data_IF_788770025796
#
_entry.id   IF_788770025796
#
_cell.length_a   1.000
_cell.length_b   1.000
_cell.length_c   1.000
_cell.angle_alpha   90.00
_cell.angle_beta   90.00
_cell.angle_gamma   90.00
#
_symmetry.space_group_name_H-M   'P 1'
#
loop_
_entity.id
_entity.type
_entity.pdbx_description
1 polymer ?
#
# COMPACT_ATOMS: atom_id res chain seq x y z
N UNK A 1 21.99 12.91 12.78
CA UNK A 1 21.16 13.85 12.37
C UNK A 1 21.06 14.52 11.53
N UNK A 2 20.50 13.91 10.41
CA UNK A 2 20.07 14.74 8.95
C UNK A 2 18.97 14.49 7.94
N UNK A 3 18.05 15.69 8.26
CA UNK A 3 16.90 15.63 7.28
C UNK A 3 16.28 16.75 7.74
N UNK A 4 16.26 17.65 8.53
CA UNK A 4 15.54 18.61 8.84
C UNK A 4 15.87 20.22 7.95
N UNK A 5 15.53 19.98 6.22
CA UNK A 5 16.30 21.61 5.86
C UNK A 5 14.95 22.05 5.72
N UNK A 6 14.29 22.66 6.34
CA UNK A 6 13.20 23.97 5.99
C UNK A 6 12.87 24.38 5.02
N UNK A 7 12.42 23.88 4.33
CA UNK A 7 11.88 24.81 2.70
C UNK A 7 10.59 25.74 3.05
N UNK A 8 11.43 27.02 1.85
CA UNK A 8 9.84 27.68 1.79
C UNK A 8 8.76 27.46 1.02
N UNK A 9 9.18 26.33 0.16
CA UNK A 9 8.49 25.98 -0.61
C UNK A 9 7.57 24.74 -0.07
N UNK A 10 8.08 24.18 0.83
CA UNK A 10 6.68 23.06 1.39
C UNK A 10 7.02 23.10 2.59
N UNK A 11 5.68 22.02 3.09
CA UNK A 11 5.62 22.30 4.39
C UNK A 11 6.30 21.14 4.77
N UNK A 12 6.72 21.15 6.24
CA UNK A 12 7.97 20.31 6.91
C UNK A 12 7.35 19.05 7.27
N UNK A 13 6.28 18.50 6.18
CA UNK A 13 5.84 17.08 6.59
C UNK A 13 6.48 16.74 5.36
N UNK A 14 6.82 17.56 4.43
CA UNK A 14 7.22 16.77 2.99
C UNK A 14 8.99 16.51 3.07
N UNK A 15 9.28 15.65 2.95
CA UNK A 15 10.61 14.73 3.01
C UNK A 15 11.22 14.44 1.45
N UNK A 16 12.00 14.70 1.38
CA UNK A 16 12.97 14.38 0.26
C UNK A 16 11.77 12.89 -0.52
N UNK A 17 12.05 11.83 0.45
CA UNK A 17 11.71 10.48 -0.30
C UNK A 17 9.90 10.45 -0.67
N UNK A 18 9.23 11.42 0.20
CA UNK A 18 7.79 12.00 0.21
C UNK A 18 7.57 12.56 -1.37
N UNK A 19 8.44 13.33 -1.69
CA UNK A 19 8.15 14.21 -2.48
C UNK A 19 8.83 13.66 -3.65
N UNK A 20 9.49 12.73 -3.65
CA UNK A 20 10.16 11.50 -5.01
C UNK A 20 9.30 10.80 -5.06
N UNK A 21 8.12 10.19 -3.94
CA UNK A 21 7.28 9.39 -4.61
C UNK A 21 6.05 10.10 -4.98
N UNK A 22 6.13 11.22 -4.60
CA UNK A 22 4.51 12.02 -5.34
C UNK A 22 4.68 12.40 -7.14
N UNK A 23 6.25 12.06 -7.07
CA UNK A 23 6.08 12.81 -8.54
C UNK A 23 6.46 11.34 -9.10
N UNK A 24 6.39 10.02 -8.43
CA UNK A 24 6.32 8.75 -8.91
C UNK A 24 7.71 8.63 -9.72
N UNK A 25 8.68 8.98 -9.27
CA UNK A 25 10.32 9.06 -9.95
C UNK A 25 10.82 7.81 -9.54
N UNK A 26 10.79 6.60 -9.85
CA UNK A 26 11.32 4.99 -9.62
C UNK A 26 13.13 5.42 -9.50
N UNK A 27 13.59 6.41 -10.07
CA UNK A 27 14.66 6.31 -10.06
C UNK A 27 15.36 7.55 -9.02
N UNK A 28 14.77 8.85 -8.58
CA UNK A 28 15.22 8.87 -6.99
C UNK A 28 14.59 7.98 -6.25
N UNK A 29 13.53 7.87 -6.24
CA UNK A 29 13.07 6.60 -5.32
C UNK A 29 14.00 5.57 -4.22
N UNK A 30 14.58 5.10 -5.86
CA UNK A 30 15.33 3.99 -5.65
C UNK A 30 16.46 4.75 -4.66
N UNK A 31 17.13 5.24 -5.15
CA UNK A 31 18.55 5.97 -4.94
C UNK A 31 18.15 6.25 -3.31
N UNK A 32 17.13 7.02 -2.52
CA UNK A 32 16.65 7.27 -1.35
C UNK A 32 16.82 6.17 -0.87
N UNK A 33 15.44 4.90 -0.90
CA UNK A 33 15.71 3.80 -0.46
C UNK A 33 17.00 2.92 -0.33
N UNK A 34 18.15 3.06 -0.98
CA UNK A 34 19.21 2.45 -1.30
C UNK A 34 19.99 3.06 -0.26
N UNK A 35 20.03 4.06 0.33
CA UNK A 35 20.90 5.03 1.61
C UNK A 35 20.06 4.88 2.66
N UNK A 36 18.74 4.48 2.76
CA UNK A 36 17.98 3.86 3.79
C UNK A 36 16.86 4.86 4.42
N UNK A 37 16.83 5.16 3.61
CA UNK A 37 15.53 6.44 3.66
C UNK A 37 13.89 5.69 3.90
N UNK A 38 13.01 6.23 4.96
CA UNK A 38 11.54 5.19 4.31
C UNK A 38 10.46 6.23 4.86
N UNK A 39 9.43 5.97 4.40
CA UNK A 39 8.32 6.48 4.69
C UNK A 39 7.86 5.87 5.84
N UNK A 40 7.08 6.91 7.17
CA UNK A 40 6.82 6.11 8.27
C UNK A 40 5.09 6.09 8.02
N UNK A 41 4.40 4.65 8.14
CA UNK A 41 3.25 4.67 8.03
C UNK A 41 2.47 5.25 9.30
N UNK A 42 1.40 6.21 8.76
CA UNK A 42 0.95 7.13 9.87
C UNK A 42 0.14 6.00 10.62
N UNK A 43 -0.25 6.49 12.24
CA UNK A 43 -0.90 6.11 12.70
C UNK A 43 -2.18 6.09 12.15
N UNK A 44 -3.71 5.31 12.85
CA UNK A 44 -4.97 5.01 12.72
C UNK A 44 -5.57 6.34 13.26
N UNK A 45 -6.74 6.34 12.47
CA UNK A 45 -7.30 8.28 13.19
C UNK A 45 -7.69 8.01 14.32
N UNK A 46 -7.72 6.99 15.13
CA UNK A 46 -8.50 6.75 16.58
C UNK A 46 -6.95 6.34 17.56
N UNK A 47 -6.16 6.93 17.45
CA UNK A 47 -4.41 6.68 17.27
C UNK A 47 -4.52 7.35 19.11
N UNK A 48 -4.61 7.02 20.48
CA UNK A 48 -4.90 7.39 21.59
C UNK A 48 -3.39 7.97 21.83
N UNK A 49 -2.17 7.98 20.91
CA UNK A 49 -0.79 7.90 21.78
C UNK A 49 -1.04 9.49 21.82
N UNK A 50 0.61 10.05 22.81
CA UNK A 50 0.60 11.42 23.32
C UNK A 50 0.98 12.18 22.17
N UNK A 51 1.76 11.57 21.05
CA UNK A 51 2.26 12.25 20.19
C UNK A 51 0.43 12.72 19.45
N UNK A 52 0.07 11.80 18.82
CA UNK A 52 -1.16 12.32 18.13
C UNK A 52 -2.39 13.05 18.84
N UNK A 53 -2.60 12.86 19.93
CA UNK A 53 -3.43 13.95 20.72
C UNK A 53 -2.63 14.86 20.82
N UNK A 54 -1.85 15.10 21.22
CA UNK A 54 -0.83 16.47 20.99
C UNK A 54 -1.01 17.52 19.66
N UNK A 55 -0.69 16.74 18.47
CA UNK A 55 -0.48 17.54 17.05
C UNK A 55 -1.52 17.61 17.21
N UNK A 56 -2.90 16.56 17.24
CA UNK A 56 -4.01 17.51 17.01
C UNK A 56 -4.64 18.48 17.66
N UNK A 57 -4.17 18.39 18.97
CA UNK A 57 -4.31 19.50 19.58
C UNK A 57 -4.23 20.89 19.09
N UNK A 58 -2.63 20.67 19.43
CA UNK A 58 -2.00 22.03 18.53
C UNK A 58 -2.01 22.69 17.04
N UNK A 59 -2.34 21.58 15.95
CA UNK A 59 -3.10 21.83 15.06
C UNK A 59 -3.36 20.58 14.10
N UNK A 60 -5.21 20.61 14.22
CA UNK A 60 -5.76 19.30 13.51
C UNK A 60 -5.84 19.53 12.17
N UNK A 61 -5.66 20.39 11.51
CA UNK A 61 -5.42 20.32 9.68
C UNK A 61 -3.90 19.87 9.22
N UNK A 62 -2.72 20.35 9.62
CA UNK A 62 -1.36 20.08 9.43
C UNK A 62 -1.36 18.75 10.25
N UNK A 63 -2.10 18.46 11.15
CA UNK A 63 -2.06 16.61 11.03
C UNK A 63 -2.67 15.90 10.03
N UNK A 64 -3.53 16.08 9.79
CA UNK A 64 -4.70 15.77 8.71
C UNK A 64 -3.44 15.97 7.49
N UNK A 65 -3.20 16.95 7.15
CA UNK A 65 -2.34 16.99 6.01
C UNK A 65 -0.93 16.49 5.69
N UNK A 66 -0.42 16.64 7.01
CA UNK A 66 0.83 15.03 6.86
C UNK A 66 0.19 13.88 7.04
N UNK A 67 -0.87 13.64 7.76
CA UNK A 67 -1.67 11.92 6.85
C UNK A 67 -1.70 11.79 5.41
N UNK A 68 -2.68 12.74 4.85
CA UNK A 68 -2.95 12.65 3.44
C UNK A 68 -1.88 12.63 2.65
N UNK A 69 -0.40 13.23 3.02
CA UNK A 69 1.13 13.23 2.10
C UNK A 69 1.66 12.17 2.37
N UNK A 70 1.64 11.70 3.31
CA UNK A 70 2.46 10.12 3.69
C UNK A 70 1.65 9.24 3.05
N UNK A 71 0.08 8.92 3.13
CA UNK A 71 -0.27 8.39 2.09
C UNK A 71 -0.26 8.26 0.87
N UNK A 72 -0.28 9.34 -0.17
CA UNK A 72 0.11 9.77 -1.20
C UNK A 72 0.93 9.94 -1.84
N UNK A 73 1.99 9.57 -0.95
CA UNK A 73 4.00 8.91 -0.91
C UNK A 73 3.51 7.02 -1.01
N UNK A 74 2.98 6.77 0.06
CA UNK A 74 2.69 5.08 0.16
C UNK A 74 1.93 4.71 -0.87
N UNK A 75 1.55 5.49 -1.43
CA UNK A 75 0.53 4.76 -2.81
C UNK A 75 1.07 5.17 -4.06
N UNK A 76 2.32 5.53 -4.43
CA UNK A 76 3.15 5.08 -5.07
C UNK A 76 3.53 3.75 -5.98
N UNK A 77 3.13 4.16 -7.14
CA UNK A 77 3.36 2.73 -8.03
C UNK A 77 4.70 2.48 -7.89
N UNK A 78 5.74 3.41 -8.12
CA UNK A 78 7.43 2.86 -7.89
C UNK A 78 7.79 2.49 -6.83
N UNK A 79 7.16 3.46 -5.79
CA UNK A 79 7.77 3.02 -4.35
C UNK A 79 6.86 1.96 -3.66
N UNK A 80 5.97 1.10 -4.09
CA UNK A 80 5.20 -0.36 -3.70
C UNK A 80 6.45 -0.92 -4.88
N UNK A 81 6.59 -0.71 -5.80
CA UNK A 81 7.46 -2.11 -6.78
C UNK A 81 8.47 -2.06 -6.08
N UNK A 82 9.26 -0.91 -5.28
CA UNK A 82 10.45 -0.88 -4.67
C UNK A 82 10.51 -1.26 -3.18
N UNK A 83 9.84 -1.36 -2.47
CA UNK A 83 9.60 -1.45 -1.17
C UNK A 83 8.95 -2.72 -0.91
N UNK A 84 7.80 -3.03 -1.49
CA UNK A 84 7.26 -4.19 -1.08
C UNK A 84 7.73 -5.48 -1.34
N UNK A 85 7.75 -6.93 -0.46
CA UNK A 85 7.54 -8.16 -1.15
C UNK A 85 6.43 -8.38 -2.00
N UNK A 86 5.35 -8.34 -1.90
CA UNK A 86 4.44 -8.43 -2.61
C UNK A 86 3.37 -6.80 -2.53
N UNK A 87 4.03 -6.72 -3.63
CA UNK A 87 3.53 -6.01 -4.58
C UNK A 87 1.97 -5.59 -4.89
N UNK A 88 0.87 -6.65 -5.24
CA UNK A 88 -0.04 -7.15 -5.19
C UNK A 88 -1.12 -6.99 -3.79
N UNK A 89 -0.80 -7.95 -3.23
CA UNK A 89 -1.06 -7.39 -1.73
C UNK A 89 -1.30 -6.56 -1.17
N UNK A 90 -0.21 -5.68 -1.31
CA UNK A 90 0.24 -4.33 -0.65
C UNK A 90 -0.96 -3.27 -1.22
N UNK A 91 -0.87 -3.40 -2.70
CA UNK A 91 -1.94 -2.41 -3.57
C UNK A 91 -3.36 -2.34 -2.96
N UNK A 92 -3.66 -3.74 -2.60
CA UNK A 92 -5.00 -4.29 -2.67
C UNK A 92 -5.26 -3.85 -1.05
N UNK A 93 -4.38 -4.38 -0.20
CA UNK A 93 -4.85 -3.84 1.82
C UNK A 93 -5.12 -2.35 1.21
N UNK A 94 -3.69 -1.05 0.95
CA UNK A 94 -3.69 0.31 1.10
C UNK A 94 -5.10 0.72 0.42
N UNK A 95 -5.61 0.16 -1.03
CA UNK A 95 -6.77 0.84 -1.59
C UNK A 95 -8.20 0.50 -0.15
N UNK A 96 -8.19 -0.49 0.24
CA UNK A 96 -8.57 -1.00 0.92
C UNK A 96 -9.32 -0.28 2.27
N UNK A 97 -7.56 -0.20 2.70
CA UNK A 97 -7.75 1.54 4.13
C UNK A 97 -7.75 2.48 3.57
N UNK A 98 -7.55 3.05 2.33
CA UNK A 98 -7.59 4.36 1.98
C UNK A 98 -8.99 4.84 1.48
N UNK A 99 -10.16 3.94 1.11
CA UNK A 99 -11.82 3.58 0.76
C UNK A 99 -11.86 3.67 2.34
N UNK A 100 -11.53 3.23 3.49
CA UNK A 100 -11.95 3.45 4.73
C UNK A 100 -11.55 4.70 5.58
N UNK A 101 -10.45 5.41 5.30
CA UNK A 101 -9.76 6.54 5.92
C UNK A 101 -10.80 7.67 4.97
N UNK A 102 -10.90 7.42 3.62
CA UNK A 102 -12.00 8.68 3.06
C UNK A 102 -13.69 8.58 3.52
N UNK A 103 -14.14 7.59 4.18
CA UNK A 103 -15.02 7.97 5.27
C UNK A 103 -15.09 8.26 6.24
N UNK A 104 -13.63 8.44 7.09
CA UNK A 104 -13.63 8.74 8.16
C UNK A 104 -13.17 10.15 8.13
N UNK A 105 -12.71 10.42 7.43
CA UNK A 105 -11.67 11.99 7.35
C UNK A 105 -12.75 12.27 6.09
N UNK A 106 -13.69 13.16 5.99
CA UNK A 106 -14.33 13.66 5.19
C UNK A 106 -13.72 14.75 4.24
N UNK A 107 -12.98 15.32 4.90
CA UNK A 107 -12.40 17.04 4.47
C UNK A 107 -11.31 16.15 3.28
N UNK A 108 -11.23 15.55 2.85
CA UNK A 108 -9.91 14.77 2.39
C UNK A 108 -10.44 13.23 1.53
N UNK A 109 -11.61 13.37 1.58
CA UNK A 109 -12.65 12.17 0.96
C UNK A 109 -12.15 11.56 -0.21
N UNK A 110 -12.10 12.93 -1.33
CA UNK A 110 -11.74 12.58 -2.51
C UNK A 110 -10.32 12.70 -3.31
N UNK A 111 -9.36 12.93 -2.13
CA UNK A 111 -7.78 12.64 -1.88
C UNK A 111 -7.66 11.11 -2.12
N UNK A 112 -8.75 10.25 -0.62
CA UNK A 112 -8.38 9.20 -0.48
C UNK A 112 -9.01 8.44 -1.25
N UNK A 113 -10.56 8.94 -2.23
CA UNK A 113 -10.59 7.82 -3.36
C UNK A 113 -9.59 8.04 -4.01
N UNK A 114 -9.36 9.11 -4.87
CA UNK A 114 -8.10 8.69 -6.14
C UNK A 114 -6.96 7.69 -5.16
N UNK A 115 -6.79 8.15 -4.42
CA UNK A 115 -5.39 7.64 -4.03
C UNK A 115 -5.54 5.45 -3.95
N UNK A 116 -6.89 5.71 -3.50
CA UNK A 116 -7.57 4.11 -3.81
C UNK A 116 -7.88 3.76 -4.85
N UNK A 117 -7.98 4.32 -5.91
CA UNK A 117 -8.13 4.12 -7.60
C UNK A 117 -6.71 3.92 -7.74
N UNK A 118 -5.64 4.67 -7.57
CA UNK A 118 -4.26 4.49 -8.11
C UNK A 118 -3.81 3.24 -8.09
N UNK A 119 -3.90 2.64 -6.85
CA UNK A 119 -3.54 1.56 -5.93
C UNK A 119 -4.19 0.44 -6.97
N UNK A 120 -5.83 0.68 -7.12
CA UNK A 120 -6.48 -0.44 -7.73
C UNK A 120 -5.84 -1.07 -9.23
N UNK A 121 -5.47 0.45 -9.84
CA UNK A 121 -5.19 0.69 -11.41
C UNK A 121 -3.57 -0.02 -10.81
N UNK A 122 -2.64 0.69 -10.12
CA UNK A 122 -1.37 -0.39 -10.22
C UNK A 122 -1.67 -2.01 -10.04
N UNK A 123 -2.30 -2.47 -9.15
CA UNK A 123 -2.36 -4.07 -9.27
C UNK A 123 -3.13 -4.56 -10.16
N UNK A 124 -3.95 -3.86 -11.03
CA UNK A 124 -4.37 -4.71 -12.34
C UNK A 124 -3.48 -4.47 -13.41
N UNK A 125 -2.55 -3.36 -13.52
CA UNK A 125 -1.61 -3.11 -14.55
C UNK A 125 -0.60 -4.19 -14.15
N UNK A 126 -0.58 -4.55 -12.58
CA UNK A 126 0.37 -5.76 -12.94
C UNK A 126 0.02 -7.19 -13.74
N UNK A 127 -1.59 -7.48 -13.07
CA UNK A 127 -1.81 -8.77 -13.32
C UNK A 127 -2.21 -9.14 -14.64
N UNK A 128 -2.05 -7.76 -15.90
CA UNK A 128 -2.05 -7.32 -17.00
C UNK A 128 -0.64 -7.80 -17.94
N UNK A 129 0.58 -8.02 -16.99
CA UNK A 129 1.95 -8.53 -17.60
C UNK A 129 1.58 -9.55 -17.74
N UNK A 130 0.87 -10.64 -16.79
CA UNK A 130 1.20 -12.00 -17.18
C UNK A 130 0.75 -12.64 -18.32
N UNK A 131 2.04 -13.41 -18.74
CA UNK A 131 1.85 -13.78 -19.97
C UNK A 131 1.22 -15.41 -20.60
N UNK A 132 0.70 -16.06 -19.71
CA UNK A 132 -0.10 -16.88 -19.68
C UNK A 132 -0.83 -17.19 -18.63
N UNK A 133 -2.20 -18.45 -18.87
CA UNK A 133 -2.37 -18.98 -17.52
C UNK A 133 -2.33 -19.28 -16.69
N UNK A 134 -1.22 -19.95 -16.54
CA UNK A 134 0.25 -20.99 -16.10
C UNK A 134 0.11 -19.72 -14.23
N UNK A 135 1.21 -18.14 -15.19
CA UNK A 135 1.97 -16.99 -14.26
C UNK A 135 0.27 -16.65 -13.47
N UNK A 136 -0.83 -16.41 -14.18
CA UNK A 136 -2.03 -15.27 -13.56
C UNK A 136 -2.67 -16.56 -12.62
N UNK A 137 -2.26 -18.03 -12.59
CA UNK A 137 -3.21 -19.29 -11.93
C UNK A 137 -1.82 -19.30 -10.46
N UNK A 138 -1.08 -19.44 -10.35
CA UNK A 138 0.14 -18.75 -9.10
C UNK A 138 0.01 -17.22 -9.14
N UNK A 139 0.12 -16.24 -9.93
CA UNK A 139 -0.25 -15.27 -8.83
C UNK A 139 -1.92 -14.99 -7.64
N UNK A 140 -2.85 -15.78 -8.59
CA UNK A 140 -4.41 -15.85 -8.44
C UNK A 140 -4.26 -16.50 -6.87
N UNK A 141 -3.32 -18.06 -6.94
CA UNK A 141 -3.70 -18.50 -5.80
C UNK A 141 -2.66 -18.61 -4.70
N UNK A 142 -1.75 -17.45 -5.00
CA UNK A 142 -0.57 -17.11 -3.82
C UNK A 142 -1.30 -17.22 -2.37
N UNK A 143 -0.72 -18.04 -1.84
CA UNK A 143 -1.34 -17.96 -0.55
C UNK A 143 -0.83 -16.87 0.20
N UNK A 144 -1.59 -15.95 1.03
CA UNK A 144 -1.10 -14.50 2.08
C UNK A 144 -1.47 -15.06 3.39
N UNK A 145 0.14 -16.07 3.40
CA UNK A 145 0.22 -15.96 4.73
C UNK A 145 -0.12 -14.38 5.92
N UNK A 146 -0.93 -14.24 5.97
CA UNK A 146 -1.36 -12.65 7.28
C UNK A 146 0.08 -12.77 8.13
N UNK A 147 1.02 -11.84 7.74
CA UNK A 147 1.76 -11.32 8.31
C UNK A 147 1.26 -10.64 9.56
N UNK A 148 0.80 -11.44 10.41
CA UNK A 148 0.03 -10.79 11.33
C UNK A 148 -1.31 -11.71 12.28
N UNK A 149 -0.42 -13.04 12.45
CA UNK A 149 -0.91 -13.17 13.99
C UNK A 149 -0.38 -15.07 13.95
N UNK A 150 0.60 -15.51 14.72
CA UNK A 150 0.91 -16.74 15.08
C UNK A 150 1.35 -17.36 14.10
N UNK A 151 2.78 -17.34 13.91
CA UNK A 151 3.21 -18.30 12.48
C UNK A 151 2.97 -20.09 13.26
N UNK A 152 2.49 -20.44 12.50
CA UNK A 152 2.69 -22.28 12.23
C UNK A 152 3.44 -22.77 11.29
N UNK A 153 4.99 -22.76 11.02
CA UNK A 153 5.70 -23.39 10.16
C UNK A 153 5.28 -24.32 9.53
N UNK A 154 4.52 -25.35 9.34
CA UNK A 154 4.35 -26.38 9.14
C UNK A 154 3.40 -26.38 7.44
N UNK A 155 3.39 -25.91 6.96
CA UNK A 155 3.01 -26.12 5.18
C UNK A 155 3.89 -25.47 4.22
N UNK A 156 5.32 -25.76 4.23
CA UNK A 156 5.78 -25.79 3.15
C UNK A 156 6.49 -27.62 2.15
N UNK A 157 5.55 -28.29 3.10
CA UNK A 157 5.82 -29.99 2.67
C UNK A 157 4.69 -30.52 1.86
N UNK A 158 3.68 -29.35 1.70
CA UNK A 158 2.74 -30.09 0.45
C UNK A 158 3.05 -29.37 -1.29
N UNK A 159 3.98 -29.30 -1.76
CA UNK A 159 4.07 -29.63 -3.18
C UNK A 159 5.14 -30.34 -3.32
N UNK A 160 5.33 -31.74 -3.25
CA UNK A 160 5.82 -32.85 -3.45
C UNK A 160 4.93 -34.07 -3.63
N UNK A 161 4.16 -34.25 -4.76
CA UNK A 161 3.36 -35.12 -4.83
C UNK A 161 1.65 -34.97 -4.43
N UNK A 162 1.25 -34.55 -5.08
CA UNK A 162 -0.60 -35.52 -5.27
C UNK A 162 -0.61 -35.16 -6.97
N UNK A 163 -0.74 -35.85 -8.04
CA UNK A 163 -1.12 -35.55 -9.32
C UNK A 163 -2.99 -35.99 -9.60
N UNK A 164 -3.29 -36.04 -8.50
CA UNK A 164 -4.48 -36.70 -8.30
C UNK A 164 -5.63 -35.78 -7.53
N UNK A 165 -5.91 -34.79 -7.82
CA UNK A 165 -7.26 -33.87 -7.43
C UNK A 165 -7.11 -32.76 -8.12
N UNK A 166 -8.44 -32.75 -8.95
CA UNK A 166 -8.62 -31.50 -9.77
C UNK A 166 -8.24 -30.08 -8.63
N UNK A 167 -7.13 -29.69 -9.09
CA UNK A 167 -6.97 -28.49 -8.85
C UNK A 167 -7.78 -27.49 -8.19
N UNK A 168 -7.89 -27.40 -7.19
CA UNK A 168 -9.11 -26.68 -6.42
C UNK A 168 -8.35 -25.29 -6.27
N UNK A 169 -8.62 -24.49 -7.03
CA UNK A 169 -8.34 -22.75 -7.19
C UNK A 169 -8.99 -22.48 -5.99
N UNK A 170 -8.25 -22.56 -4.41
CA UNK A 170 -8.62 -21.42 -3.37
C UNK A 170 -8.90 -19.90 -3.59
N UNK A 171 -7.68 -19.72 -5.00
CA UNK A 171 -8.47 -18.33 -5.28
C UNK A 171 -7.95 -16.79 -4.00
N UNK A 172 -7.21 -17.34 -3.41
CA UNK A 172 -7.33 -16.61 -2.38
C UNK A 172 -7.37 -15.26 -2.83
N UNK A 173 -6.48 -14.84 -3.76
CA UNK A 173 -5.96 -13.22 -4.41
C UNK A 173 -7.80 -12.67 -4.55
N UNK A 174 -8.40 -13.38 -5.31
CA UNK A 174 -9.71 -13.02 -5.84
C UNK A 174 -10.97 -12.73 -4.72
N UNK A 175 -10.40 -13.84 -3.68
CA UNK A 175 -11.50 -13.24 -2.77
C UNK A 175 -11.41 -11.84 -2.36
N UNK A 176 -9.84 -11.78 -1.91
CA UNK A 176 -9.13 -10.39 -1.06
C UNK A 176 -9.65 -9.61 -2.15
N UNK A 177 -9.91 -9.46 -3.62
CA UNK A 177 -10.02 -8.59 -4.32
C UNK A 177 -11.07 -8.36 -4.69
N UNK A 178 -12.48 -9.55 -4.24
CA UNK A 178 -13.84 -8.81 -3.85
C UNK A 178 -14.09 -8.24 -2.55
N UNK A 179 -13.40 -9.05 -1.42
CA UNK A 179 -13.59 -8.33 0.06
C UNK A 179 -13.20 -6.55 -0.65
N UNK A 180 -12.41 -6.44 -0.80
CA UNK A 180 -11.49 -4.82 -1.36
C UNK A 180 -12.44 -4.12 -1.95
N UNK A 181 -13.44 -4.68 -2.72
CA UNK A 181 -14.32 -3.98 -3.68
C UNK A 181 -13.32 -3.62 -5.07
N UNK A 182 -12.49 -4.27 -5.26
CA UNK A 182 -10.95 -4.45 -6.71
C UNK A 182 -12.27 -4.27 -7.68
N UNK A 183 -13.28 -3.10 -8.54
CA UNK A 183 -13.60 -3.32 -9.30
C UNK A 183 -13.02 -2.07 -10.86
N UNK A 184 -12.82 -2.88 -11.48
CA UNK A 184 -12.44 -2.02 -13.02
C UNK A 184 -13.66 -1.43 -13.28
N UNK A 185 -13.67 -0.12 -13.47
CA UNK A 185 -14.62 0.43 -14.15
C UNK A 185 -14.90 0.15 -15.78
N UNK A 186 -15.36 -0.40 -16.38
CA UNK A 186 -15.23 0.27 -17.89
C UNK A 186 -15.36 1.20 -18.46
N UNK A 187 -14.28 1.69 -18.84
CA UNK A 187 -14.24 3.16 -19.75
C UNK A 187 -15.21 2.67 -20.88
#
# INVERSE_FOLDING_TARGET
MLGRTISSTFTPDITPIILAAHRDNYAIIKLLLDRGDRIARPHDLQCACNLCVQASREDSLQHSKLRINAYRALSSPSLIALSSKDPILTAFELSCELRRLGRLENEFRDDYEELSEKCQLFATSLLEQTRGSAELAIVLNHEIFSYGAGANVNMMKTSIMDETSTERMRLSRLKLAIKCKQKKVPK
#
